data_IF_150715193780
#
_entry.id   IF_150715193780
#
_cell.length_a   1.000
_cell.length_b   1.000
_cell.length_c   1.000
_cell.angle_alpha   90.00
_cell.angle_beta   90.00
_cell.angle_gamma   90.00
#
_symmetry.space_group_name_H-M   'P 1'
#
loop_
_entity.id
_entity.type
_entity.pdbx_description
1 polymer ?
#
# COMPACT_ATOMS: atom_id res chain seq x y z
N UNK A 1 0.74 29.28 -5.05
CA UNK A 1 -0.36 28.15 -4.74
C UNK A 1 -0.53 28.12 -3.52
N UNK A 2 -1.93 28.58 -2.21
CA UNK A 2 -1.12 28.33 -1.13
C UNK A 2 -1.90 26.84 -0.38
N UNK A 3 -1.36 25.94 -0.10
CA UNK A 3 -1.58 25.10 0.27
C UNK A 3 -2.28 24.64 1.42
N UNK A 4 -3.94 24.02 1.07
CA UNK A 4 -5.11 23.90 2.27
C UNK A 4 -4.19 23.25 3.14
N UNK A 5 -4.15 23.46 4.40
CA UNK A 5 -3.65 22.73 5.39
C UNK A 5 -5.08 21.52 5.66
N UNK A 6 -3.87 20.48 5.84
CA UNK A 6 -4.99 18.84 5.68
C UNK A 6 -5.54 19.33 7.54
N UNK A 7 -6.93 18.84 6.91
CA UNK A 7 -7.77 19.05 8.02
C UNK A 7 -7.47 17.49 8.97
N UNK A 8 -7.63 17.47 10.57
CA UNK A 8 -7.25 16.61 11.43
C UNK A 8 -8.53 16.41 12.11
N UNK A 9 -8.67 15.32 12.42
CA UNK A 9 -10.38 15.01 13.97
C UNK A 9 -9.43 13.36 14.61
N UNK A 10 -9.58 14.13 15.85
CA UNK A 10 -9.50 13.12 17.05
C UNK A 10 -10.70 12.15 17.09
N UNK A 11 -10.21 10.89 17.49
CA UNK A 11 -11.29 9.86 17.70
C UNK A 11 -10.26 8.81 18.72
N UNK A 12 -10.81 8.24 19.60
CA UNK A 12 -10.46 7.88 20.39
C UNK A 12 -10.98 5.64 19.80
N UNK A 13 -9.83 5.51 19.60
CA UNK A 13 -10.34 3.87 19.24
C UNK A 13 -9.45 2.81 20.61
N UNK A 14 -9.86 1.49 20.19
CA UNK A 14 -8.79 0.50 21.10
C UNK A 14 -8.27 0.03 20.13
N UNK A 15 -7.23 -0.52 20.57
CA UNK A 15 -6.06 -1.21 19.99
C UNK A 15 -5.81 -2.66 20.85
N UNK A 16 -5.53 -3.60 19.89
CA UNK A 16 -4.46 -4.65 20.96
C UNK A 16 -3.04 -3.81 21.05
N UNK A 17 -3.04 -4.47 22.31
CA UNK A 17 -1.36 -4.05 23.38
C UNK A 17 -0.18 -4.32 22.68
N UNK A 18 -0.28 -5.19 22.04
CA UNK A 18 0.79 -6.23 21.38
C UNK A 18 1.14 -5.10 19.73
N UNK A 19 0.06 -4.71 19.10
CA UNK A 19 -0.45 -4.25 17.64
C UNK A 19 0.87 -2.97 18.21
N UNK A 20 -0.29 -2.25 19.22
CA UNK A 20 0.13 -0.75 19.77
C UNK A 20 1.71 -0.52 19.93
N UNK A 21 2.38 -1.60 20.50
CA UNK A 21 3.93 -1.82 20.78
C UNK A 21 4.75 -1.77 19.49
N UNK A 22 4.50 -2.73 18.12
CA UNK A 22 4.81 -2.97 17.03
C UNK A 22 4.85 -1.12 16.27
N UNK A 23 3.55 -0.36 16.28
CA UNK A 23 3.57 0.53 16.06
C UNK A 23 4.44 1.32 16.59
N UNK A 24 4.48 1.74 17.78
CA UNK A 24 5.40 2.89 18.45
C UNK A 24 6.41 2.89 18.10
N UNK A 25 7.26 1.07 18.07
CA UNK A 25 8.51 0.70 17.52
C UNK A 25 9.22 1.69 16.37
N UNK A 26 7.97 1.17 15.70
CA UNK A 26 8.00 1.44 13.83
C UNK A 26 8.41 2.98 14.21
N UNK A 27 7.16 3.74 14.97
CA UNK A 27 7.12 5.27 15.11
C UNK A 27 8.91 6.11 15.28
N UNK A 28 9.41 5.40 16.38
CA UNK A 28 10.68 5.39 17.04
C UNK A 28 11.82 5.24 15.80
N UNK A 29 11.34 4.20 15.05
CA UNK A 29 12.37 4.22 13.73
C UNK A 29 12.77 5.07 12.85
N UNK A 30 11.23 5.58 12.52
CA UNK A 30 10.73 6.58 11.75
C UNK A 30 10.93 8.19 12.01
N UNK A 31 11.26 8.36 13.39
CA UNK A 31 10.75 9.40 13.85
C UNK A 31 9.68 10.24 13.53
N UNK A 32 7.89 9.06 13.89
CA UNK A 32 7.04 9.70 13.93
C UNK A 32 6.25 9.40 14.49
N UNK A 33 5.33 10.11 15.26
CA UNK A 33 4.29 9.76 15.92
C UNK A 33 3.33 8.51 15.54
N UNK A 34 3.26 8.04 16.31
CA UNK A 34 1.53 7.15 16.43
C UNK A 34 0.49 7.25 15.47
N UNK A 35 0.43 8.92 15.78
CA UNK A 35 -0.86 9.24 14.90
C UNK A 35 -0.40 9.42 13.53
N UNK A 36 0.74 9.71 13.25
CA UNK A 36 0.95 10.22 11.65
C UNK A 36 1.19 8.11 11.21
N UNK A 37 1.81 7.26 11.86
CA UNK A 37 1.70 6.11 10.87
C UNK A 37 0.57 5.62 11.05
N UNK A 38 -0.45 5.55 11.86
CA UNK A 38 -1.80 5.42 11.88
C UNK A 38 -2.42 5.90 10.52
N UNK A 39 -2.30 7.07 10.49
CA UNK A 39 -2.67 7.86 9.62
C UNK A 39 -2.27 7.34 7.78
N UNK A 40 -1.12 7.14 8.17
CA UNK A 40 -0.28 6.51 6.87
C UNK A 40 -1.03 5.23 6.39
N UNK A 41 -0.97 4.48 7.50
CA UNK A 41 -1.75 3.31 7.51
C UNK A 41 -3.25 2.79 6.83
N UNK A 42 -4.10 4.07 7.58
CA UNK A 42 -5.62 4.10 7.27
C UNK A 42 -5.56 4.43 5.90
N UNK A 43 -4.82 5.62 5.31
CA UNK A 43 -4.69 6.01 4.25
C UNK A 43 -4.21 4.87 3.12
N UNK A 44 -3.21 4.04 3.25
CA UNK A 44 -3.07 2.94 2.38
C UNK A 44 -4.37 1.90 2.38
N UNK A 45 -4.87 1.74 3.32
CA UNK A 45 -5.83 0.98 3.15
C UNK A 45 -6.87 1.21 2.50
N UNK A 46 -7.58 2.97 2.87
CA UNK A 46 -8.09 3.15 2.18
C UNK A 46 -7.75 3.26 0.31
N UNK A 47 -6.76 3.64 -0.07
CA UNK A 47 -6.28 3.95 -1.63
C UNK A 47 -6.24 2.79 -2.23
N UNK A 48 -5.75 1.76 -1.12
CA UNK A 48 -5.47 0.38 -2.35
C UNK A 48 -6.18 -0.58 -1.61
N UNK A 49 -5.68 -1.06 -0.01
CA UNK A 49 -6.53 -2.34 0.28
C UNK A 49 -7.57 -2.66 0.56
N UNK A 50 -8.91 -1.68 0.74
CA UNK A 50 -10.40 -1.51 0.78
C UNK A 50 -10.52 -1.89 -0.90
N UNK A 51 -9.73 -2.06 -2.28
CA UNK A 51 -10.34 -2.27 -3.26
C UNK A 51 -9.38 -4.06 -3.78
N UNK A 52 -8.55 -3.95 -3.54
CA UNK A 52 -7.51 -4.95 -3.55
C UNK A 52 -8.39 -6.12 -3.59
N UNK A 53 -9.61 -6.76 -2.74
CA UNK A 53 -10.50 -7.96 -3.15
C UNK A 53 -11.27 -8.02 -4.34
N UNK A 54 -11.63 -6.62 -4.51
CA UNK A 54 -12.82 -5.94 -5.77
C UNK A 54 -11.99 -6.02 -6.87
N UNK A 55 -10.39 -6.21 -7.50
CA UNK A 55 -10.07 -6.47 -8.39
C UNK A 55 -9.13 -7.26 -8.83
N UNK A 56 -9.29 -8.30 -7.88
CA UNK A 56 -8.20 -9.45 -7.94
C UNK A 56 -7.15 -9.52 -8.51
N UNK A 57 -6.36 -8.07 -8.11
CA UNK A 57 -5.02 -7.49 -7.55
C UNK A 57 -4.01 -8.37 -6.58
N UNK A 58 -2.84 -8.60 -7.63
CA UNK A 58 -2.46 -9.17 -6.46
C UNK A 58 -0.92 -8.49 -6.32
N UNK A 59 -0.19 -7.98 -5.07
CA UNK A 59 0.65 -7.17 -5.09
C UNK A 59 2.36 -8.13 -5.49
N UNK A 60 2.61 -7.50 -6.11
CA UNK A 60 4.15 -8.41 -6.36
C UNK A 60 5.16 -7.16 -6.75
N UNK A 61 6.58 -7.74 -5.71
CA UNK A 61 7.72 -6.65 -6.35
C UNK A 61 8.26 -6.82 -7.71
N UNK A 62 8.53 -5.34 -7.97
CA UNK A 62 8.88 -4.96 -9.27
C UNK A 62 10.31 -5.50 -9.63
N UNK A 63 11.33 -6.28 -8.63
CA UNK A 63 12.17 -7.29 -9.53
C UNK A 63 11.81 -8.91 -9.87
N UNK A 64 11.13 -8.63 -9.19
CA UNK A 64 10.22 -10.49 -9.51
C UNK A 64 9.38 -10.30 -10.66
N UNK A 65 8.39 -9.00 -10.99
CA UNK A 65 7.67 -9.15 -12.36
C UNK A 65 9.35 -8.65 -13.35
N UNK A 66 10.03 -7.67 -12.78
CA UNK A 66 11.19 -7.75 -13.90
C UNK A 66 11.77 -8.68 -14.76
N UNK A 67 12.17 -9.56 -13.39
CA UNK A 67 12.69 -11.17 -13.90
C UNK A 67 11.75 -11.84 -14.37
N UNK A 68 10.03 -11.59 -14.50
CA UNK A 68 9.67 -12.67 -14.92
C UNK A 68 9.22 -12.16 -16.43
N UNK A 69 9.71 -11.24 -16.82
CA UNK A 69 9.49 -10.90 -17.92
C UNK A 69 10.88 -10.70 -18.75
N UNK A 70 12.20 -10.65 -18.28
CA UNK A 70 12.86 -10.86 -19.08
C UNK A 70 13.27 -11.57 -19.97
N UNK A 71 13.89 -11.34 -20.71
CA UNK A 71 14.25 -12.44 -22.01
C UNK A 71 12.79 -12.50 -22.87
N UNK A 72 12.06 -11.63 -22.79
CA UNK A 72 10.23 -11.88 -24.04
C UNK A 72 10.78 -10.91 -24.60
N UNK A 73 10.23 -10.99 -25.85
CA UNK A 73 10.01 -9.71 -26.86
C UNK A 73 8.87 -9.08 -26.10
N UNK A 74 8.61 -7.39 -26.91
CA UNK A 74 7.21 -6.85 -26.53
C UNK A 74 5.86 -7.67 -27.29
N UNK A 75 6.12 -8.46 -28.35
CA UNK A 75 5.15 -9.06 -28.86
C UNK A 75 4.59 -10.30 -27.98
N UNK A 76 5.58 -11.08 -27.45
CA UNK A 76 5.53 -12.12 -26.60
C UNK A 76 4.60 -11.71 -25.10
N UNK A 77 4.43 -10.56 -24.68
CA UNK A 77 3.73 -9.75 -23.65
C UNK A 77 2.76 -9.25 -24.20
N UNK A 78 2.69 -8.69 -25.27
CA UNK A 78 1.09 -8.19 -25.80
C UNK A 78 0.35 -9.39 -25.93
N UNK A 79 1.13 -10.26 -26.73
CA UNK A 79 0.03 -11.74 -26.89
C UNK A 79 -0.41 -12.17 -25.83
N UNK A 80 0.63 -12.36 -24.35
CA UNK A 80 0.12 -13.18 -23.13
C UNK A 80 -0.53 -12.32 -22.51
N UNK A 81 -0.86 -11.12 -22.37
CA UNK A 81 -2.08 -9.93 -22.09
C UNK A 81 -3.45 -9.96 -22.78
N UNK A 82 -3.67 -10.22 -24.05
CA UNK A 82 -4.61 -10.53 -25.26
C UNK A 82 -5.29 -11.33 -24.98
N UNK A 83 -4.15 -12.57 -24.10
CA UNK A 83 -5.05 -13.86 -24.07
C UNK A 83 -5.69 -14.20 -22.70
N UNK A 84 -5.23 -13.67 -22.20
CA UNK A 84 -5.94 -13.54 -20.27
C UNK A 84 -6.61 -12.61 -19.77
N UNK A 85 -6.26 -11.44 -20.60
CA UNK A 85 -7.29 -10.23 -20.57
C UNK A 85 -9.15 -10.64 -21.07
N UNK A 86 -9.34 -11.07 -20.35
CA UNK A 86 -11.34 -11.16 -20.91
C UNK A 86 -12.10 -10.82 -19.32
#
# INVERSE_FOLDING_TARGET
>A
MKSEAKKFRQITIRIEDEVLEIVKKEGEREELSVGNIMNKILKRYVEWDLYEPKVSMIPIPKILLEKLFQGRTEEDIIKLATQVGR
#
